data_IF_184523077979
#
_entry.id   IF_184523077979
#
_cell.length_a   1.000
_cell.length_b   1.000
_cell.length_c   1.000
_cell.angle_alpha   90.00
_cell.angle_beta   90.00
_cell.angle_gamma   90.00
#
_symmetry.space_group_name_H-M   'P 1'
#
loop_
_entity.id
_entity.type
_entity.pdbx_description
1 polymer ?
#
# COMPACT_ATOMS: atom_id res chain seq x y z
N UNK A 1 0.27 -6.31 -4.91
CA UNK A 1 -1.14 -5.54 -4.35
C UNK A 1 -1.93 -5.95 -5.74
N UNK A 2 -3.25 -5.69 -5.96
CA UNK A 2 -4.35 -6.02 -6.83
C UNK A 2 -5.90 -5.25 -7.18
N UNK A 3 -5.70 -4.32 -7.89
CA UNK A 3 -7.20 -3.61 -8.07
C UNK A 3 -8.07 -4.35 -8.58
N UNK A 4 -9.44 -3.60 -7.78
CA UNK A 4 -10.81 -4.17 -8.29
C UNK A 4 -10.89 -4.11 -9.43
N UNK A 5 -12.26 -4.93 -9.60
CA UNK A 5 -12.69 -4.36 -11.11
C UNK A 5 -13.32 -2.90 -11.55
N UNK A 6 -13.71 -2.12 -10.49
CA UNK A 6 -14.71 -0.97 -10.95
C UNK A 6 -12.98 0.18 -11.68
N UNK A 7 -11.83 -0.06 -10.44
CA UNK A 7 -10.76 0.93 -10.26
C UNK A 7 -11.37 1.81 -9.38
N UNK A 8 -11.89 1.41 -8.21
CA UNK A 8 -12.10 2.36 -6.61
C UNK A 8 -10.87 1.75 -5.63
N UNK A 9 -10.43 0.42 -5.64
CA UNK A 9 -9.97 0.07 -4.78
C UNK A 9 -8.56 -0.67 -4.98
N UNK A 10 -7.63 -0.90 -4.74
CA UNK A 10 -6.52 -1.50 -4.36
C UNK A 10 -6.11 -2.55 -3.16
N UNK A 11 -6.51 -3.70 -3.22
CA UNK A 11 -6.35 -4.59 -2.37
C UNK A 11 -4.60 -4.47 -2.32
N UNK A 12 -4.06 -4.52 -1.18
CA UNK A 12 -2.67 -4.35 -0.49
C UNK A 12 -2.75 -5.35 0.50
N UNK A 13 -1.49 -6.28 0.30
CA UNK A 13 -1.01 -7.60 1.48
C UNK A 13 0.34 -6.85 1.56
N UNK A 14 0.56 -6.66 3.14
CA UNK A 14 2.09 -6.45 3.61
C UNK A 14 2.44 -8.04 4.67
N UNK A 15 3.60 -8.00 3.76
CA UNK A 15 4.22 -9.20 4.47
C UNK A 15 5.39 -9.06 5.96
N UNK A 16 4.90 -9.43 6.79
CA UNK A 16 4.90 -9.08 8.32
C UNK A 16 6.32 -9.88 8.79
N UNK A 17 6.93 -9.51 9.04
CA UNK A 17 8.12 -10.32 10.21
C UNK A 17 7.64 -10.63 11.67
N UNK A 18 7.69 -12.06 11.61
CA UNK A 18 7.07 -12.45 12.96
C UNK A 18 5.75 -12.71 13.57
N UNK A 19 4.89 -12.20 12.26
CA UNK A 19 3.81 -12.04 12.21
C UNK A 19 2.85 -12.60 11.43
N UNK A 20 1.65 -12.75 11.14
CA UNK A 20 0.91 -13.13 9.99
C UNK A 20 0.73 -11.90 8.98
N UNK A 21 0.66 -12.20 7.87
CA UNK A 21 0.56 -11.08 6.84
C UNK A 21 -0.73 -10.68 6.76
N UNK A 22 -0.93 -8.72 6.56
CA UNK A 22 -2.06 -8.40 6.55
C UNK A 22 -2.71 -7.86 5.19
N UNK A 23 -3.81 -7.99 4.85
CA UNK A 23 -4.31 -7.35 3.90
C UNK A 23 -5.42 -6.16 4.24
N UNK A 24 -5.26 -5.25 3.39
CA UNK A 24 -6.16 -3.96 3.00
C UNK A 24 -6.94 -3.44 1.97
N UNK A 25 -7.82 -2.66 2.15
CA UNK A 25 -8.48 -2.36 0.57
C UNK A 25 -7.74 -1.35 0.74
N UNK A 26 -6.94 -0.23 0.27
CA UNK A 26 -6.68 1.13 -0.03
C UNK A 26 -7.01 1.99 -1.47
N UNK A 27 -8.31 2.90 -0.68
CA UNK A 27 -8.50 3.52 -2.02
C UNK A 27 -7.94 4.44 -2.80
N UNK A 28 -8.02 4.73 -4.31
CA UNK A 28 -7.42 5.24 -5.03
C UNK A 28 -7.61 6.76 -4.74
N UNK A 29 -7.82 7.47 -4.43
CA UNK A 29 -7.40 8.75 -3.63
C UNK A 29 -6.38 8.37 -2.67
N UNK A 30 -6.14 7.88 -1.68
CA UNK A 30 -5.27 7.58 -0.93
C UNK A 30 -3.94 6.88 -1.71
N UNK A 31 -3.67 5.93 -3.09
CA UNK A 31 -3.22 6.20 -3.66
C UNK A 31 -2.41 6.69 -4.27
N UNK A 32 -3.16 7.47 -5.42
CA UNK A 32 -2.65 8.88 -5.75
C UNK A 32 -2.22 9.85 -4.37
N UNK A 33 -2.36 10.43 -3.68
CA UNK A 33 -2.00 10.98 -2.57
C UNK A 33 -0.52 10.16 -2.37
N UNK A 34 -0.99 9.40 -2.30
CA UNK A 34 0.52 7.89 -1.99
C UNK A 34 2.11 8.58 -3.13
N UNK A 35 1.36 8.56 -4.19
CA UNK A 35 2.06 8.63 -5.55
C UNK A 35 2.78 10.04 -5.50
N UNK A 36 1.44 10.84 -5.02
CA UNK A 36 2.44 12.25 -5.00
C UNK A 36 3.35 12.96 -3.90
N UNK A 37 3.53 12.15 -3.13
CA UNK A 37 4.23 12.70 -1.98
C UNK A 37 4.95 11.86 -1.29
N UNK A 38 5.11 10.05 -1.87
CA UNK A 38 6.32 9.55 -1.23
C UNK A 38 7.38 10.20 -2.25
N UNK A 39 8.54 9.73 -1.59
CA UNK A 39 9.99 10.04 -2.17
C UNK A 39 10.43 9.13 -3.22
N UNK A 40 10.62 9.77 -4.44
CA UNK A 40 11.33 8.77 -5.25
C UNK A 40 12.70 8.05 -5.07
N UNK A 41 13.00 6.94 -5.10
CA UNK A 41 14.38 6.66 -5.29
C UNK A 41 15.47 7.15 -5.87
N UNK A 42 16.19 7.54 -5.38
CA UNK A 42 17.68 7.64 -6.34
C UNK A 42 18.82 7.35 -6.12
N UNK A 43 18.77 6.09 -5.59
CA UNK A 43 19.90 4.72 -5.10
C UNK A 43 19.97 3.76 -5.63
N UNK A 44 20.69 3.91 -6.86
CA UNK A 44 20.76 2.84 -8.01
C UNK A 44 21.15 1.20 -7.30
N UNK A 45 21.57 1.44 -6.17
CA UNK A 45 22.09 0.19 -5.57
C UNK A 45 21.26 -0.27 -4.35
N UNK A 46 20.35 0.19 -4.41
CA UNK A 46 18.65 -0.11 -3.18
C UNK A 46 18.82 -1.49 -3.71
N UNK A 47 19.10 -2.12 -2.23
CA UNK A 47 18.45 -3.62 -2.11
C UNK A 47 17.18 -4.06 -3.08
N UNK A 48 17.01 -5.05 -3.50
CA UNK A 48 15.62 -5.78 -3.89
C UNK A 48 15.13 -5.93 -2.72
N UNK A 49 13.76 -5.80 -2.11
CA UNK A 49 12.40 -5.97 -1.19
C UNK A 49 12.76 -7.93 -1.31
N UNK A 50 12.52 -8.35 -0.18
CA UNK A 50 12.56 -9.67 0.10
C UNK A 50 11.12 -10.38 -0.64
N UNK A 51 10.87 -11.35 -1.11
CA UNK A 51 10.00 -12.01 -1.88
C UNK A 51 8.63 -11.19 -1.90
N UNK A 52 8.22 -11.16 -2.80
CA UNK A 52 6.48 -10.47 -2.93
C UNK A 52 5.28 -11.46 -2.12
N UNK A 53 4.33 -11.11 -1.38
CA UNK A 53 3.27 -11.76 -0.58
C UNK A 53 2.71 -11.66 -1.62
N UNK A 54 2.31 -13.04 -2.17
CA UNK A 54 0.99 -13.44 -3.27
C UNK A 54 -0.51 -13.05 -3.05
N UNK A 55 -1.10 -12.38 -3.25
CA UNK A 55 -2.51 -12.49 -3.18
C UNK A 55 -3.57 -12.99 -4.24
N UNK A 56 -4.20 -14.23 -3.34
CA UNK A 56 -4.52 -14.94 -4.14
C UNK A 56 -6.20 -14.46 -3.66
N UNK A 57 -7.09 -15.34 -4.40
CA UNK A 57 -8.89 -15.07 -4.07
C UNK A 57 -9.15 -15.09 -2.66
N UNK A 58 -8.83 -15.54 -2.09
CA UNK A 58 -8.91 -15.84 -0.69
C UNK A 58 -8.94 -14.13 -0.09
N UNK A 59 -7.80 -13.33 -0.55
CA UNK A 59 -7.56 -12.10 0.05
C UNK A 59 -8.89 -11.09 -0.10
N UNK A 60 -9.29 -11.81 -0.79
CA UNK A 60 -10.54 -10.69 -1.66
C UNK A 60 -12.04 -10.59 -0.80
N UNK A 61 -12.04 -12.15 -0.76
CA UNK A 61 -13.41 -12.70 -0.28
C UNK A 61 -13.02 -12.67 1.30
N UNK A 62 -12.10 -12.69 1.87
CA UNK A 62 -12.20 -12.50 3.49
C UNK A 62 -12.32 -11.16 4.08
N UNK A 63 -13.72 -11.09 5.17
CA UNK A 63 -14.54 -9.88 5.42
C UNK A 63 -12.78 -9.53 6.69
N UNK A 64 -12.22 -9.58 6.63
CA UNK A 64 -11.13 -9.30 7.80
C UNK A 64 -10.75 -8.25 7.42
N UNK A 65 -10.61 -8.21 5.87
CA UNK A 65 -9.62 -7.06 5.08
C UNK A 65 -10.95 -5.98 4.59
N UNK A 66 -10.51 -4.91 5.83
CA UNK A 66 -11.33 -3.85 5.84
C UNK A 66 -10.42 -2.57 5.10
N UNK A 67 -11.16 -1.78 4.95
CA UNK A 67 -10.96 -0.27 3.87
C UNK A 67 -10.47 0.65 5.03
N UNK A 68 -8.99 0.98 3.95
CA UNK A 68 -8.15 2.10 4.55
C UNK A 68 -9.58 3.81 4.32
N UNK A 69 -9.38 5.00 5.20
CA UNK A 69 -9.98 5.77 4.88
C UNK A 69 -9.19 7.07 4.85
N UNK A 70 -7.99 7.02 5.93
CA UNK A 70 -6.53 7.93 6.07
C UNK A 70 -5.18 6.98 6.01
N UNK A 71 -4.17 7.93 5.67
CA UNK A 71 -3.15 7.66 6.01
C UNK A 71 -2.19 8.57 6.46
N UNK A 72 -1.74 8.11 7.84
CA UNK A 72 0.10 9.56 7.97
C UNK A 72 0.65 8.50 7.83
N UNK A 73 2.06 9.64 7.10
CA UNK A 73 3.32 8.74 6.87
C UNK A 73 4.08 9.86 7.65
N UNK A 74 5.04 9.16 8.38
CA UNK A 74 6.24 9.94 9.31
C UNK A 74 7.29 9.08 8.58
N UNK A 75 8.43 10.03 8.15
CA UNK A 75 9.63 9.92 7.51
C UNK A 75 10.51 9.27 8.63
N UNK A 76 11.36 8.64 8.53
CA UNK A 76 12.53 8.40 9.42
C UNK A 76 13.56 8.32 8.15
N UNK A 77 15.11 8.00 8.76
CA UNK A 77 16.08 8.17 8.28
C UNK A 77 16.00 6.90 7.07
N UNK A 78 15.96 6.14 7.44
CA UNK A 78 16.15 4.71 6.51
C UNK A 78 14.61 4.32 6.59
N UNK A 79 13.59 4.56 7.10
CA UNK A 79 12.06 3.94 6.72
C UNK A 79 10.91 5.17 6.83
N UNK A 80 9.98 4.84 5.91
CA UNK A 80 8.47 5.13 6.56
C UNK A 80 7.67 4.47 7.49
N UNK A 81 6.96 5.01 8.24
CA UNK A 81 6.08 4.63 9.32
C UNK A 81 4.80 5.15 8.73
N UNK A 82 3.95 4.38 7.94
CA UNK A 82 2.31 5.01 7.39
C UNK A 82 1.38 4.28 8.51
N UNK A 83 0.79 4.84 8.84
CA UNK A 83 -0.59 4.67 9.52
C UNK A 83 -1.80 4.43 9.01
N UNK A 84 -2.39 3.49 8.40
CA UNK A 84 -3.69 3.75 7.97
C UNK A 84 -4.72 3.65 8.80
N UNK A 85 -5.83 4.02 8.67
CA UNK A 85 -6.52 4.27 9.80
C UNK A 85 -7.84 3.74 8.82
N UNK A 86 -8.36 2.63 9.36
CA UNK A 86 -9.09 1.41 9.29
C UNK A 86 -10.78 1.60 9.66
N UNK A 87 -11.86 1.84 8.37
CA UNK A 87 -13.04 1.65 8.32
C UNK A 87 -13.97 1.39 10.02
N UNK A 88 -13.15 0.04 10.37
CA UNK A 88 -13.35 -1.01 11.12
C UNK A 88 -12.14 -1.87 11.81
N UNK A 89 -12.08 -1.70 13.23
CA UNK A 89 -11.17 -1.94 14.12
C UNK A 89 -9.85 -1.08 14.42
N UNK A 90 -9.11 -1.73 14.61
CA UNK A 90 -7.86 -0.63 15.12
C UNK A 90 -7.21 -0.58 13.80
N UNK A 91 -6.10 0.87 13.79
CA UNK A 91 -5.77 1.12 12.75
C UNK A 91 -4.42 0.00 12.61
N UNK A 92 -4.10 0.36 11.34
CA UNK A 92 -3.01 -0.87 11.22
C UNK A 92 -1.72 0.35 10.82
N UNK A 93 -0.73 0.01 11.68
CA UNK A 93 0.31 0.71 11.80
C UNK A 93 1.93 -0.23 10.79
N UNK A 94 2.40 0.15 9.64
CA UNK A 94 3.24 -0.54 9.13
C UNK A 94 4.71 0.64 8.68
N UNK A 95 5.87 -0.37 9.23
CA UNK A 95 7.56 0.52 9.06
C UNK A 95 7.76 -0.10 7.87
N UNK A 96 8.14 1.02 6.39
CA UNK A 96 8.41 0.24 5.50
C UNK A 96 9.74 0.55 5.63
N UNK A 97 10.75 0.00 5.38
CA UNK A 97 12.51 0.32 4.77
C UNK A 97 12.15 1.00 3.25
N UNK A 98 13.60 1.89 3.18
CA UNK A 98 13.32 2.72 1.53
C UNK A 98 12.92 1.28 0.61
N UNK A 99 13.89 0.13 0.37
CA UNK A 99 13.45 -0.26 -0.40
C UNK A 99 11.75 -1.09 -1.08
N UNK A 100 11.35 -1.55 0.02
CA UNK A 100 9.96 -1.55 0.33
C UNK A 100 8.97 -0.38 0.21
N UNK A 101 9.37 1.07 0.27
CA UNK A 101 8.84 2.19 -0.27
C UNK A 101 8.79 1.95 -1.66
N UNK A 102 10.27 1.84 -1.79
CA UNK A 102 10.33 2.06 -3.88
C UNK A 102 9.51 0.92 -4.27
N UNK A 103 8.90 -0.23 -4.18
CA UNK A 103 8.24 -1.37 -4.46
C UNK A 103 6.96 -0.93 -4.34
N UNK A 104 6.48 -0.58 -3.45
CA UNK A 104 5.56 0.13 -2.31
C UNK A 104 4.60 0.99 -4.08
N UNK A 105 5.71 2.11 -4.31
CA UNK A 105 5.53 3.30 -5.09
C UNK A 105 5.45 3.06 -6.92
N UNK A 106 6.18 1.35 -6.92
CA UNK A 106 6.52 0.88 -8.52
C UNK A 106 5.44 0.07 -8.59
N UNK A 107 4.67 -0.53 -7.53
CA UNK A 107 3.33 -1.07 -7.78
C UNK A 107 2.38 -0.35 -7.99
N UNK A 108 1.96 0.79 -7.12
CA UNK A 108 0.66 1.84 -6.90
C UNK A 108 0.97 2.47 -8.31
N UNK A 109 2.21 2.49 -8.90
CA UNK A 109 1.80 3.59 -10.55
C UNK A 109 2.01 2.57 -11.77
N UNK A 110 2.10 1.21 -11.07
CA UNK A 110 1.41 0.18 -12.06
C UNK A 110 0.19 -0.23 -12.47
N UNK A 111 -0.63 0.12 -11.61
CA UNK A 111 -2.23 -0.45 -11.43
C UNK A 111 -2.97 1.60 -11.47
N UNK A 112 -2.08 2.44 -11.08
CA UNK A 112 -2.77 4.00 -11.27
C UNK A 112 -3.18 3.93 -12.79
N UNK A 113 -2.91 3.68 -13.73
CA UNK A 113 -3.67 3.59 -14.59
C UNK A 113 -5.10 2.91 -14.74
N UNK A 114 -5.14 1.74 -14.13
CA UNK A 114 -6.60 1.50 -14.09
C UNK A 114 -7.53 1.29 -12.71
N UNK A 115 -6.90 2.43 -12.08
CA UNK A 115 -7.36 3.12 -11.06
C UNK A 115 -8.36 4.72 -11.25
N UNK A 116 -9.50 5.21 -11.08
CA UNK A 116 -10.10 6.26 -11.28
C UNK A 116 -9.50 7.26 -10.26
N UNK A 117 -8.91 8.20 -10.86
CA UNK A 117 -9.08 9.24 -10.01
C UNK A 117 -10.29 10.23 -10.24
N UNK A 118 -10.32 10.29 -8.48
CA UNK A 118 -12.01 11.41 -8.45
C UNK A 118 -11.69 12.56 -7.95
N UNK A 119 -10.54 13.21 -7.86
CA UNK A 119 -9.76 14.52 -7.20
C UNK A 119 -9.54 15.40 -8.48
N UNK A 120 -9.43 14.65 -9.57
CA UNK A 120 -8.70 15.60 -10.91
C UNK A 120 -9.91 16.19 -11.58
N UNK A 121 -11.43 16.36 -11.17
CA UNK A 121 -12.34 16.69 -11.68
C UNK A 121 -12.19 18.04 -11.50
#
# INVERSE_FOLDING_TARGET
MACDRIGNLLLTKFACNGARDTSIHIPATIVFWLLKHLPVNQDPNLPQPPGLPRIDQYDWEDPSVVRAYTVNCKQFHDAIRMTFAMEQGPDLTVLLNRSNVELMRQMMNAYSKDLIDLEVQ
#
